data_IF_386197306556
#
_entry.id   IF_386197306556
#
_cell.length_a   1.000
_cell.length_b   1.000
_cell.length_c   1.000
_cell.angle_alpha   90.00
_cell.angle_beta   90.00
_cell.angle_gamma   90.00
#
_symmetry.space_group_name_H-M   'P 1'
#
loop_
_entity.id
_entity.type
_entity.pdbx_description
1 polymer ?
#
# COMPACT_ATOMS: atom_id res chain seq x y z
N UNK A 1 1.84 -9.55 11.19
CA UNK A 1 2.89 -8.80 11.01
C UNK A 1 3.22 -8.13 12.40
N UNK A 2 4.83 -8.02 11.80
CA UNK A 2 5.44 -7.27 13.78
C UNK A 2 4.44 -5.39 13.80
N UNK A 3 4.76 -4.90 14.01
CA UNK A 3 4.37 -3.30 14.58
C UNK A 3 5.09 -2.34 14.19
N UNK A 4 6.69 -2.50 13.72
CA UNK A 4 7.49 -1.37 12.99
C UNK A 4 6.89 -1.57 11.63
N UNK A 5 6.62 -2.96 11.14
CA UNK A 5 5.83 -3.03 9.19
C UNK A 5 4.48 -2.46 9.69
N UNK A 6 3.89 -2.50 10.71
CA UNK A 6 2.28 -2.05 10.43
C UNK A 6 2.40 -0.48 10.43
N UNK A 7 3.44 -0.07 11.45
CA UNK A 7 3.29 1.72 11.26
C UNK A 7 4.10 2.03 10.21
N UNK A 8 5.02 1.70 9.33
CA UNK A 8 5.80 2.09 8.01
C UNK A 8 4.47 1.73 6.76
N UNK A 9 4.39 0.48 6.76
CA UNK A 9 3.33 0.15 5.51
C UNK A 9 2.12 0.59 5.82
N UNK A 10 1.45 0.97 6.93
CA UNK A 10 -0.22 0.79 7.08
C UNK A 10 -0.08 2.28 7.33
N UNK A 11 0.02 2.44 8.73
CA UNK A 11 -0.20 4.10 9.07
C UNK A 11 0.30 4.81 8.58
N UNK A 12 1.18 5.13 8.31
CA UNK A 12 2.41 6.56 7.44
C UNK A 12 1.38 6.07 6.42
N UNK A 13 1.29 5.00 5.57
CA UNK A 13 0.58 5.24 4.52
C UNK A 13 -0.50 6.47 3.85
N UNK A 14 -1.90 5.58 5.15
CA UNK A 14 -3.11 5.94 5.29
C UNK A 14 -2.46 7.52 5.80
N UNK A 15 -1.98 8.15 6.40
CA UNK A 15 -1.83 9.41 6.50
C UNK A 15 -1.15 10.19 5.19
N UNK A 16 -0.45 9.84 4.23
CA UNK A 16 -0.15 10.06 3.31
C UNK A 16 -1.01 10.45 2.09
N UNK A 17 -1.76 9.35 1.55
CA UNK A 17 -3.10 9.21 0.81
C UNK A 17 -3.95 9.95 0.80
N UNK A 18 -4.56 10.83 1.63
CA UNK A 18 -5.38 11.36 2.01
C UNK A 18 -6.26 12.00 1.54
N UNK A 19 -5.52 13.14 0.65
CA UNK A 19 -5.88 14.29 0.44
C UNK A 19 -5.22 14.27 -1.12
N UNK A 20 -4.59 13.30 -1.63
CA UNK A 20 -3.76 13.22 -2.93
C UNK A 20 -3.20 11.49 -3.11
N UNK A 21 -2.52 11.44 -4.28
CA UNK A 21 -2.14 10.67 -4.73
C UNK A 21 -0.90 10.13 -4.77
N UNK A 22 -0.79 8.54 -4.37
CA UNK A 22 1.34 8.42 -4.49
C UNK A 22 1.37 7.38 -4.91
N UNK A 23 2.34 7.81 -5.84
CA UNK A 23 3.53 5.86 -5.96
C UNK A 23 3.63 5.18 -5.10
N UNK A 24 3.98 3.65 -5.50
CA UNK A 24 4.34 2.62 -4.10
C UNK A 24 5.61 3.53 -3.37
N UNK A 25 6.65 3.70 -4.45
CA UNK A 25 8.03 4.16 -4.48
C UNK A 25 8.16 5.45 -3.24
N UNK A 26 6.76 6.42 -3.21
CA UNK A 26 6.79 7.71 -2.57
C UNK A 26 6.07 7.43 -1.25
N UNK A 27 5.12 6.01 -1.44
CA UNK A 27 4.76 5.67 -0.45
C UNK A 27 5.98 5.24 0.72
N UNK A 28 7.01 4.74 0.28
CA UNK A 28 7.84 4.04 1.06
C UNK A 28 8.91 4.36 0.34
N UNK A 29 9.67 4.77 0.82
CA UNK A 29 11.14 5.73 0.17
C UNK A 29 11.49 4.91 0.45
N UNK A 30 12.89 4.02 0.04
CA UNK A 30 13.94 3.77 0.09
C UNK A 30 15.33 4.50 0.26
N UNK A 31 15.91 4.39 0.92
CA UNK A 31 17.29 5.56 1.27
C UNK A 31 18.33 4.76 -0.13
N UNK A 32 18.50 6.13 -0.85
CA UNK A 32 19.53 5.76 -1.96
C UNK A 32 19.35 5.69 -3.57
N UNK A 33 17.64 5.41 -3.32
CA UNK A 33 17.10 5.82 -4.57
C UNK A 33 16.90 4.56 -5.60
N UNK A 34 16.29 4.53 -6.71
CA UNK A 34 15.50 3.39 -6.85
C UNK A 34 16.28 1.95 -6.94
N UNK A 35 17.32 1.91 -7.06
CA UNK A 35 18.37 0.70 -7.18
C UNK A 35 18.61 0.06 -6.03
N UNK A 36 18.18 0.34 -4.71
CA UNK A 36 18.10 -0.39 -3.51
C UNK A 36 16.41 -0.90 -3.25
N UNK A 37 15.93 -0.61 -4.17
CA UNK A 37 14.73 -1.62 -3.73
C UNK A 37 14.88 -3.13 -3.73
N UNK A 38 14.41 -3.87 -2.82
CA UNK A 38 14.74 -5.25 -2.91
C UNK A 38 13.59 -5.90 -3.04
N UNK A 39 13.30 -7.62 -3.96
CA UNK A 39 12.33 -8.12 -3.70
C UNK A 39 11.60 -7.89 -2.36
N UNK A 40 11.57 -8.15 -1.11
CA UNK A 40 11.05 -8.05 -0.27
C UNK A 40 10.27 -6.81 -0.30
N UNK A 41 11.21 -5.65 -0.20
CA UNK A 41 9.94 -4.35 -0.20
C UNK A 41 9.23 -4.56 -1.60
N UNK A 42 9.25 -4.74 -2.24
CA UNK A 42 8.52 -4.65 -3.68
C UNK A 42 7.47 -6.08 -3.25
N UNK A 43 7.71 -6.36 -2.16
CA UNK A 43 6.86 -7.23 -2.08
C UNK A 43 5.51 -7.20 -1.51
N UNK A 44 5.93 -6.44 -0.03
CA UNK A 44 5.70 -5.94 0.50
C UNK A 44 4.35 -4.74 0.42
N UNK A 45 4.97 -3.82 -0.33
CA UNK A 45 4.69 -3.35 -1.10
C UNK A 45 3.04 -2.92 -1.74
N UNK A 46 3.61 -4.13 -2.28
CA UNK A 46 2.91 -4.38 -3.75
C UNK A 46 1.23 -5.40 -2.47
N UNK A 47 1.65 -6.00 -1.80
CA UNK A 47 0.23 -6.50 -0.51
C UNK A 47 -0.24 -5.62 0.22
N UNK A 48 0.38 -4.15 0.70
CA UNK A 48 -0.30 -3.28 0.69
C UNK A 48 -1.40 -2.86 -0.12
N UNK A 49 -1.00 -2.43 -0.96
CA UNK A 49 -2.12 -2.45 -2.01
C UNK A 49 -3.27 -3.38 -2.70
N UNK A 50 -2.42 -4.22 -2.89
CA UNK A 50 -3.44 -5.65 -2.65
C UNK A 50 -4.59 -5.09 -1.67
N UNK A 51 -4.43 -5.39 -0.44
CA UNK A 51 -5.36 -5.45 0.51
C UNK A 51 -6.37 -4.23 0.76
N UNK A 52 -5.81 -2.70 0.34
CA UNK A 52 -6.62 -1.48 0.23
C UNK A 52 -7.29 -1.43 -1.08
N UNK A 53 -6.87 -2.02 -2.50
CA UNK A 53 -7.85 -2.22 -3.18
C UNK A 53 -9.27 -3.50 -2.78
N UNK A 54 -8.53 -4.14 -2.62
CA UNK A 54 -9.69 -5.59 -2.56
C UNK A 54 -10.83 -5.17 -1.33
N UNK A 55 -10.48 -4.39 -0.37
CA UNK A 55 -10.55 -3.70 0.95
C UNK A 55 -11.63 -2.44 0.09
N UNK A 56 -11.58 -1.68 -0.96
CA UNK A 56 -12.06 -0.73 -1.40
C UNK A 56 -11.62 0.32 -0.29
N UNK A 57 -10.48 0.39 0.49
CA UNK A 57 -9.56 1.84 0.99
C UNK A 57 -8.97 2.17 0.38
N UNK A 58 -8.69 1.89 -0.61
CA UNK A 58 -7.82 2.92 -1.71
C UNK A 58 -8.69 2.79 -3.05
N UNK A 59 -7.87 3.44 -4.28
CA UNK A 59 -8.22 3.62 -5.49
C UNK A 59 -6.99 3.93 -6.55
N UNK A 60 -6.57 3.53 -7.79
CA UNK A 60 -5.81 3.83 -8.70
C UNK A 60 -6.36 5.47 -9.20
N UNK A 61 -5.78 6.46 -9.43
CA UNK A 61 -5.88 7.27 -10.55
C UNK A 61 -6.72 7.22 -11.40
N UNK A 62 -6.76 5.95 -12.17
CA UNK A 62 -7.58 5.63 -13.17
C UNK A 62 -8.67 4.91 -13.27
N UNK A 63 -9.67 5.08 -11.82
CA UNK A 63 -10.27 4.53 -11.59
C UNK A 63 -11.73 3.44 -11.68
N UNK A 64 -10.69 2.55 -12.78
CA UNK A 64 -11.13 1.39 -13.44
C UNK A 64 -10.90 0.20 -12.95
N UNK A 65 -12.06 -0.48 -11.82
CA UNK A 65 -11.45 -1.74 -11.04
C UNK A 65 -11.35 -2.46 -11.77
N UNK A 66 -11.73 -3.00 -13.16
CA UNK A 66 -11.17 -3.99 -13.95
C UNK A 66 -9.43 -3.78 -14.17
N UNK A 67 -8.89 -2.16 -14.47
CA UNK A 67 -7.37 -2.16 -14.31
C UNK A 67 -7.12 -2.56 -13.19
N UNK A 68 -7.49 -3.10 -11.65
CA UNK A 68 -6.58 -3.03 -10.98
C UNK A 68 -5.80 -4.55 -11.02
N UNK A 69 -6.46 -5.27 -10.88
CA UNK A 69 -5.45 -6.16 -11.40
C UNK A 69 -4.37 -6.69 -12.38
N UNK A 70 -4.80 -6.21 -13.59
CA UNK A 70 -3.50 -5.17 -14.70
C UNK A 70 -2.40 -4.70 -13.94
N UNK A 71 -2.69 -3.83 -13.24
CA UNK A 71 -2.05 -2.47 -12.51
C UNK A 71 -0.94 -3.28 -11.65
N UNK A 72 -1.78 -4.37 -10.68
CA UNK A 72 -1.11 -5.12 -9.60
C UNK A 72 -0.25 -6.61 -10.20
N UNK A 73 -0.61 -6.56 -11.57
CA UNK A 73 0.51 -7.54 -12.71
C UNK A 73 1.85 -6.71 -13.25
N UNK A 74 1.14 -5.75 -13.94
CA UNK A 74 2.44 -5.15 -13.98
C UNK A 74 3.39 -4.78 -13.08
N UNK A 75 2.82 -4.26 -11.98
CA UNK A 75 3.88 -4.06 -10.44
C UNK A 75 4.73 -5.01 -9.91
N UNK A 76 4.21 -6.65 -10.31
CA UNK A 76 4.91 -7.65 -9.95
C UNK A 76 5.52 -8.27 -10.95
N UNK A 77 5.60 -8.17 -12.44
CA UNK A 77 6.63 -8.05 -13.45
C UNK A 77 7.46 -7.24 -13.37
N UNK A 78 7.35 -6.24 -13.17
CA UNK A 78 8.60 -4.91 -13.44
C UNK A 78 9.27 -4.56 -11.88
N UNK A 79 10.94 -4.58 -12.26
CA UNK A 79 11.71 -4.56 -11.25
C UNK A 79 11.84 -3.06 -10.56
N UNK A 80 11.40 -2.93 -9.48
CA UNK A 80 11.79 -1.06 -9.58
C UNK A 80 13.36 -0.79 -9.36
N UNK A 81 13.60 -1.45 -8.88
CA UNK A 81 15.72 -1.33 -9.20
C UNK A 81 16.06 -0.99 -10.95
N UNK A 82 15.41 -1.49 -11.52
CA UNK A 82 15.32 -0.95 -13.26
C UNK A 82 14.86 0.12 -13.13
N UNK A 83 15.63 1.32 -14.17
CA UNK A 83 14.90 2.56 -14.33
C UNK A 83 13.23 2.29 -15.28
N UNK A 84 13.75 1.53 -16.18
CA UNK A 84 12.01 0.89 -16.79
C UNK A 84 10.91 0.60 -15.49
N UNK A 85 11.48 -0.75 -14.82
CA UNK A 85 10.51 -0.56 -14.00
C UNK A 85 10.30 0.23 -12.84
N UNK A 86 11.29 1.14 -12.37
CA UNK A 86 10.74 2.43 -11.71
C UNK A 86 9.55 2.97 -12.09
N UNK A 87 9.74 3.43 -13.66
CA UNK A 87 8.47 4.48 -14.31
C UNK A 87 7.54 3.55 -14.05
N UNK A 88 7.72 2.28 -14.47
CA UNK A 88 6.35 1.37 -14.01
C UNK A 88 5.65 1.79 -12.20
N UNK A 89 6.43 1.93 -12.14
CA UNK A 89 6.18 2.11 -10.33
C UNK A 89 6.05 3.15 -9.95
N UNK A 90 6.35 4.43 -10.76
CA UNK A 90 5.64 5.71 -10.81
C UNK A 90 4.59 5.83 -11.17
N UNK A 91 4.25 5.24 -12.36
CA UNK A 91 2.79 5.99 -13.50
C UNK A 91 2.10 5.45 -12.35
N UNK A 92 1.94 3.92 -11.72
CA UNK A 92 0.61 3.50 -10.87
C UNK A 92 0.50 4.70 -9.33
N UNK A 93 -0.66 5.54 -9.00
CA UNK A 93 -0.54 5.85 -8.35
C UNK A 93 -1.92 5.93 -7.46
N UNK A 94 -1.86 6.43 -6.19
CA UNK A 94 -3.31 5.38 -5.15
C UNK A 94 -3.33 7.02 -4.10
N UNK A 95 -5.00 6.91 -4.05
CA UNK A 95 -5.60 7.69 -2.79
C UNK A 95 -6.24 6.44 -2.03
N UNK A 96 -6.64 7.41 -0.90
CA UNK A 96 -7.80 6.84 -0.21
C UNK A 96 -9.43 6.82 -0.58
N UNK A 97 -9.59 6.06 -0.72
CA UNK A 97 -11.72 6.25 -1.46
C UNK A 97 -12.25 7.21 0.44
N UNK A 98 -13.29 7.18 -0.13
CA UNK A 98 -14.13 7.75 0.98
C UNK A 98 -14.32 6.61 2.51
N UNK A 99 -14.26 5.88 2.40
CA UNK A 99 -14.26 4.84 3.28
C UNK A 99 -12.63 4.37 3.96
N UNK A 100 -11.37 5.06 3.34
CA UNK A 100 -10.44 4.74 3.78
C UNK A 100 -10.18 6.06 4.56
N UNK A 101 -10.60 7.20 4.40
CA UNK A 101 -10.42 8.82 4.76
C UNK A 101 -10.86 8.36 5.90
N UNK A 102 -12.63 7.84 6.17
CA UNK A 102 -13.39 7.95 7.30
C UNK A 102 -12.66 6.92 8.02
N UNK A 103 -12.22 6.12 8.13
CA UNK A 103 -10.85 5.35 9.07
C UNK A 103 -9.87 5.58 9.08
N UNK A 104 -9.15 6.31 8.37
CA UNK A 104 -8.23 7.83 8.74
C UNK A 104 -8.67 8.14 9.94
N UNK A 105 -9.47 9.17 9.66
CA UNK A 105 -10.58 10.39 10.36
C UNK A 105 -10.44 9.62 11.55
N UNK A 106 -11.47 8.86 12.03
CA UNK A 106 -11.91 7.45 13.14
C UNK A 106 -10.69 7.77 14.17
N UNK A 107 -9.45 7.25 13.58
CA UNK A 107 -8.45 6.90 14.44
C UNK A 107 -7.03 8.13 14.48
N UNK A 108 -7.49 9.52 13.98
CA UNK A 108 -6.91 10.89 13.94
C UNK A 108 -5.79 10.51 13.24
N UNK A 109 -5.46 9.92 12.43
CA UNK A 109 -3.74 9.37 11.94
C UNK A 109 -2.90 10.29 11.49
N UNK A 110 -3.95 11.62 11.00
CA UNK A 110 -3.46 12.90 10.86
C UNK A 110 -2.64 13.55 11.85
N UNK A 111 -3.17 13.79 13.12
CA UNK A 111 -2.64 14.39 14.00
C UNK A 111 -1.64 13.91 15.12
N UNK A 112 -1.45 12.11 14.84
CA UNK A 112 -0.35 11.29 15.72
C UNK A 112 0.34 10.61 15.24
N UNK A 113 1.40 11.23 14.87
CA UNK A 113 2.42 10.80 13.55
C UNK A 113 3.19 9.89 13.77
N UNK A 114 3.55 9.49 15.10
CA UNK A 114 4.88 8.23 15.32
C UNK A 114 4.61 7.28 16.61
N UNK A 115 3.29 7.53 16.47
CA UNK A 115 2.97 6.34 17.93
C UNK A 115 2.42 5.09 17.14
N UNK A 116 2.54 3.64 17.03
CA UNK A 116 1.67 2.95 16.99
C UNK A 116 0.30 2.72 17.17
N UNK A 117 -0.62 3.22 16.68
CA UNK A 117 -2.28 3.09 16.76
C UNK A 117 -3.35 1.46 17.13
N UNK A 118 -2.63 0.95 18.16
CA UNK A 118 -3.34 -0.34 18.58
C UNK A 118 -4.59 -0.46 18.22
N UNK A 119 -5.56 0.15 18.07
CA UNK A 119 -6.63 0.14 17.80
C UNK A 119 -6.88 0.24 16.89
N UNK A 120 -6.30 1.25 15.67
CA UNK A 120 -6.34 1.10 14.10
C UNK A 120 -5.84 -0.17 13.69
N UNK A 121 -4.75 -0.67 14.20
CA UNK A 121 -4.41 -2.48 13.51
C UNK A 121 -5.65 -3.09 13.97
N UNK A 122 -5.99 -3.49 14.78
CA UNK A 122 -6.98 -3.67 15.41
C UNK A 122 -8.23 -4.11 14.05
N UNK A 123 -8.78 -2.70 14.25
CA UNK A 123 -9.62 -2.41 12.96
C UNK A 123 -9.45 -2.90 11.73
N UNK A 124 -7.80 -2.41 11.28
CA UNK A 124 -7.69 -2.61 9.93
C UNK A 124 -7.56 -4.06 9.43
N UNK A 125 -7.68 -5.01 10.76
CA UNK A 125 -7.23 -6.55 10.84
C UNK A 125 -8.36 -6.93 10.82
N UNK A 126 -9.15 -6.42 11.13
CA UNK A 126 -10.72 -7.29 11.31
C UNK A 126 -11.18 -7.04 9.69
N UNK A 127 -10.98 -5.65 9.18
CA UNK A 127 -11.88 -5.45 7.55
C UNK A 127 -10.55 -6.37 6.59
N UNK A 128 -9.46 -6.66 7.06
CA UNK A 128 -9.03 -7.75 6.36
C UNK A 128 -9.01 -8.97 6.19
N UNK A 129 -9.59 -9.50 7.06
CA UNK A 129 -10.12 -10.71 7.73
C UNK A 129 -11.37 -10.77 7.14
N UNK A 130 -12.41 -10.07 6.85
CA UNK A 130 -13.59 -10.23 6.45
C UNK A 130 -13.56 -9.80 4.81
N UNK A 131 -12.58 -9.49 4.12
CA UNK A 131 -11.94 -9.57 2.78
C UNK A 131 -11.35 -11.11 2.48
N UNK A 132 -10.87 -11.64 3.21
CA UNK A 132 -9.69 -13.10 2.83
C UNK A 132 -8.65 -12.68 2.87
N UNK A 133 -8.07 -11.21 3.11
CA UNK A 133 -6.78 -11.07 2.57
C UNK A 133 -6.36 -10.16 4.09
N UNK A 134 -6.70 -10.92 5.23
CA UNK A 134 -5.62 -11.02 6.17
C UNK A 134 -4.17 -10.59 6.45
N UNK A 135 -3.49 -10.59 7.63
CA UNK A 135 -1.89 -10.06 7.84
C UNK A 135 -0.90 -11.19 7.56
N UNK A 136 -1.79 -12.38 7.92
CA UNK A 136 -1.14 -13.53 8.01
C UNK A 136 -0.71 -14.19 6.52
N UNK A 137 -1.79 -13.77 5.38
CA UNK A 137 -1.20 -14.03 3.88
C UNK A 137 -0.19 -13.47 4.10
N UNK A 138 0.19 -13.50 2.12
CA UNK A 138 1.06 -12.38 1.73
C UNK A 138 1.49 -13.06 0.30
N UNK A 139 2.17 -12.25 -0.81
CA UNK A 139 2.18 -12.71 -2.14
C UNK A 139 0.89 -12.55 -2.72
N UNK A 140 -0.08 -12.25 -3.01
CA UNK A 140 -1.09 -12.55 -3.27
C UNK A 140 -0.94 -12.58 -4.90
N UNK A 141 -0.30 -11.03 -4.99
CA UNK A 141 0.62 -11.48 -6.55
C UNK A 141 2.08 -11.50 -6.31
N UNK A 142 2.80 -12.32 -7.02
CA UNK A 142 4.03 -12.54 -6.31
C UNK A 142 4.93 -11.96 -7.11
N UNK A 143 6.04 -11.32 -6.74
CA UNK A 143 7.00 -10.85 -7.60
C UNK A 143 8.04 -11.68 -8.21
N UNK A 144 7.83 -11.40 -9.85
CA UNK A 144 8.56 -12.25 -10.86
C UNK A 144 9.92 -12.17 -10.86
N UNK A 145 10.54 -11.02 -10.81
CA UNK A 145 11.93 -11.03 -11.19
C UNK A 145 12.73 -11.43 -9.80
#
# INVERSE_FOLDING_TARGET
MNSHDFLYYYQKSFRLMWDTYYSLPSLFPCSGGYKNFTKEWSQNSLDVIYRLLECSLAINHDELVEQNRTILYQLATFNPSTIDGYAVWETYQFCLTKAGIILAKEYNLFNKPRELSLSFKTRLSSIFEEHGVGFDKKAFVPIQY
#
